data_IF_421360072815
#
_entry.id   IF_421360072815
#
_cell.length_a   1.000
_cell.length_b   1.000
_cell.length_c   1.000
_cell.angle_alpha   90.00
_cell.angle_beta   90.00
_cell.angle_gamma   90.00
#
_symmetry.space_group_name_H-M   'P 1'
#
loop_
_entity.id
_entity.type
_entity.pdbx_description
1 polymer ?
#
# COMPACT_ATOMS: atom_id res chain seq x y z
N UNK A 1 8.49 -26.34 5.24
CA UNK A 1 9.37 -25.01 5.03
C UNK A 1 8.98 -24.46 3.50
N UNK A 2 8.33 -23.38 3.72
CA UNK A 2 7.88 -22.52 2.39
C UNK A 2 8.36 -20.98 2.25
N UNK A 3 8.73 -21.15 1.03
CA UNK A 3 9.86 -20.04 0.39
C UNK A 3 9.55 -19.16 0.54
N UNK A 4 8.12 -18.48 1.22
CA UNK A 4 7.48 -17.23 0.54
C UNK A 4 7.99 -15.94 1.54
N UNK A 5 8.96 -16.68 2.70
CA UNK A 5 8.58 -15.39 3.87
C UNK A 5 10.15 -14.22 3.38
N UNK A 6 10.76 -14.76 2.53
CA UNK A 6 12.24 -13.83 2.58
C UNK A 6 11.89 -12.23 1.18
N UNK A 7 10.71 -11.87 1.02
CA UNK A 7 10.68 -11.02 0.00
C UNK A 7 10.45 -9.65 -0.05
N UNK A 8 11.20 -9.49 1.73
CA UNK A 8 11.25 -8.27 2.08
C UNK A 8 12.27 -6.97 2.81
N UNK A 9 13.68 -7.05 1.80
CA UNK A 9 14.18 -6.77 2.25
C UNK A 9 15.53 -6.15 0.81
N UNK A 10 15.34 -6.70 -0.40
CA UNK A 10 15.83 -6.77 -1.17
C UNK A 10 16.25 -5.10 -2.00
N UNK A 11 15.25 -4.35 -2.19
CA UNK A 11 15.73 -2.83 -2.24
C UNK A 11 15.14 -1.57 -1.32
N UNK A 12 15.24 -1.83 0.14
CA UNK A 12 14.65 -1.11 1.31
C UNK A 12 13.45 -0.42 1.93
N UNK A 13 12.75 -1.45 1.34
CA UNK A 13 11.06 -1.23 1.68
C UNK A 13 11.13 -3.02 2.16
N UNK A 14 9.88 -2.81 3.39
CA UNK A 14 9.20 -4.09 3.41
C UNK A 14 8.06 -3.66 3.22
N UNK A 15 7.14 -5.39 2.76
CA UNK A 15 5.76 -5.09 2.15
C UNK A 15 5.09 -5.91 3.35
N UNK A 16 3.88 -4.96 4.01
CA UNK A 16 3.35 -5.24 5.56
C UNK A 16 2.17 -5.94 5.11
N UNK A 17 2.22 -7.31 5.17
CA UNK A 17 1.23 -8.42 5.25
C UNK A 17 0.02 -8.10 5.97
N UNK A 18 -1.16 -8.96 5.77
CA UNK A 18 -2.29 -8.64 6.89
C UNK A 18 -1.82 -9.29 7.84
N UNK A 19 -0.91 -10.19 8.18
CA UNK A 19 -0.71 -10.89 9.35
C UNK A 19 0.23 -9.70 10.09
N UNK A 20 1.01 -9.47 9.46
CA UNK A 20 1.66 -8.32 10.00
C UNK A 20 1.33 -6.73 10.44
N UNK A 21 0.32 -7.10 9.93
CA UNK A 21 -0.71 -5.07 9.82
C UNK A 21 -1.27 -5.16 11.55
N UNK A 22 -1.57 -6.83 11.51
CA UNK A 22 -1.99 -7.11 13.14
C UNK A 22 -0.85 -6.95 14.50
N UNK A 23 0.34 -6.71 13.70
CA UNK A 23 1.49 -6.75 15.09
C UNK A 23 1.41 -5.30 15.17
N UNK A 24 1.21 -4.33 14.38
CA UNK A 24 1.67 -3.15 14.04
C UNK A 24 1.42 -2.21 15.00
N UNK A 25 2.34 -1.10 15.90
CA UNK A 25 1.57 -0.44 16.78
C UNK A 25 -0.04 0.27 16.41
N UNK A 26 -1.05 -0.07 17.28
CA UNK A 26 -2.33 0.78 17.82
C UNK A 26 -2.25 2.25 16.54
N UNK A 27 -1.84 3.20 17.10
CA UNK A 27 -1.71 3.84 16.16
C UNK A 27 -1.98 3.44 14.83
N UNK A 28 -0.42 3.16 14.18
CA UNK A 28 -0.27 2.45 12.69
C UNK A 28 -1.76 1.69 12.31
N UNK A 29 -2.53 0.76 13.26
CA UNK A 29 -3.53 0.43 12.31
C UNK A 29 -4.60 1.58 12.49
N UNK A 30 -5.03 2.28 13.07
CA UNK A 30 -5.61 2.80 13.27
C UNK A 30 -6.13 3.98 11.86
N UNK A 31 -4.45 4.23 11.67
CA UNK A 31 -4.21 5.05 10.71
C UNK A 31 -4.46 4.84 9.13
N UNK A 32 -4.07 3.36 8.88
CA UNK A 32 -4.36 2.08 8.33
C UNK A 32 -5.79 2.15 7.92
N UNK A 33 -6.72 1.80 9.01
CA UNK A 33 -8.16 2.04 8.97
C UNK A 33 -8.97 3.08 8.83
N UNK A 34 -8.20 4.17 8.93
CA UNK A 34 -8.71 5.49 8.78
C UNK A 34 -8.87 5.91 7.11
N UNK A 35 -7.46 5.47 6.82
CA UNK A 35 -7.01 6.04 5.28
C UNK A 35 -7.62 5.11 4.16
N UNK A 36 -7.31 3.68 4.16
CA UNK A 36 -8.34 2.91 3.45
C UNK A 36 -9.31 3.26 2.58
N UNK A 37 -10.35 4.05 3.17
CA UNK A 37 -11.45 4.20 2.30
C UNK A 37 -11.49 4.96 1.38
N UNK A 38 -10.14 5.89 1.58
CA UNK A 38 -10.25 7.11 0.65
C UNK A 38 -9.19 6.08 -0.63
N UNK A 39 -9.09 6.31 -1.42
CA UNK A 39 -8.32 6.45 -2.33
C UNK A 39 -7.06 7.52 -2.30
N UNK A 40 -5.88 6.91 -2.35
CA UNK A 40 -5.45 7.70 -2.24
C UNK A 40 -3.59 7.18 -2.03
N UNK A 41 -2.76 8.01 -1.99
CA UNK A 41 -1.69 7.75 -1.30
C UNK A 41 -1.40 8.43 0.09
N UNK A 42 -1.02 7.61 1.15
CA UNK A 42 -1.02 8.29 2.39
C UNK A 42 -0.05 7.96 3.15
N UNK A 43 0.60 8.78 3.49
CA UNK A 43 1.99 8.37 4.26
C UNK A 43 1.46 8.58 5.71
N UNK A 44 2.14 8.26 6.81
CA UNK A 44 2.85 8.56 8.25
C UNK A 44 4.11 8.18 8.18
N UNK A 45 4.92 9.53 9.51
CA UNK A 45 6.02 8.96 9.68
C UNK A 45 5.83 8.59 11.36
N UNK A 46 6.58 7.18 11.29
CA UNK A 46 6.24 7.03 13.19
C UNK A 46 8.09 6.66 13.84
N UNK A 47 8.57 6.91 14.42
CA UNK A 47 9.32 7.04 14.95
C UNK A 47 10.16 7.22 13.67
N UNK A 48 11.57 6.20 13.45
CA UNK A 48 12.67 6.26 12.29
C UNK A 48 12.15 5.96 10.60
N UNK A 49 10.75 5.31 10.58
CA UNK A 49 10.04 4.49 9.85
C UNK A 49 8.92 5.52 8.83
N UNK A 50 9.07 5.30 7.68
CA UNK A 50 8.10 5.96 6.96
C UNK A 50 7.24 4.37 6.29
N UNK A 51 5.71 4.80 6.83
CA UNK A 51 4.88 4.07 6.17
C UNK A 51 4.71 4.67 5.13
N UNK A 52 3.85 3.89 3.87
CA UNK A 52 3.35 4.09 3.08
C UNK A 52 2.29 3.39 2.95
N UNK A 53 0.66 4.20 3.06
CA UNK A 53 -0.53 3.40 2.52
C UNK A 53 -0.68 3.64 1.20
N UNK A 54 -0.99 2.86 -0.24
CA UNK A 54 -1.54 3.06 -1.45
C UNK A 54 -2.89 2.50 -1.45
N UNK A 55 -4.07 2.99 -1.45
CA UNK A 55 -5.21 2.85 -1.62
C UNK A 55 -6.31 2.94 -2.29
N UNK A 56 -6.95 1.82 -2.81
CA UNK A 56 -8.14 2.36 -4.34
C UNK A 56 -9.58 2.96 -3.17
N UNK A 57 -9.86 2.65 -2.26
CA UNK A 57 -10.82 3.28 -1.42
C UNK A 57 -11.35 2.01 -1.91
N UNK A 58 -13.10 2.47 -1.37
CA UNK A 58 -14.29 1.80 -2.04
C UNK A 58 -14.62 1.01 -3.04
N UNK A 59 -14.22 -0.37 -2.95
CA UNK A 59 -14.70 -1.54 -4.50
C UNK A 59 -15.83 -2.21 -4.14
N UNK A 60 -16.38 -2.45 -5.29
CA UNK A 60 -18.08 -3.18 -5.01
C UNK A 60 -17.77 -4.36 -4.93
N UNK A 61 -16.72 -5.23 -5.46
CA UNK A 61 -16.43 -6.46 -4.84
C UNK A 61 -14.41 -6.59 -5.33
N UNK A 62 -14.13 -8.14 -4.83
CA UNK A 62 -12.76 -8.81 -4.64
C UNK A 62 -12.15 -8.65 -5.74
N UNK A 63 -12.65 -8.59 -6.88
CA UNK A 63 -11.88 -8.19 -8.35
C UNK A 63 -10.92 -7.28 -8.60
N UNK A 64 -11.08 -6.18 -7.45
CA UNK A 64 -10.25 -5.06 -7.77
C UNK A 64 -8.83 -4.68 -7.01
N UNK A 65 -7.87 -5.22 -7.25
CA UNK A 65 -6.63 -5.21 -6.40
C UNK A 65 -5.18 -4.36 -6.78
N UNK A 66 -4.49 -4.32 -6.04
CA UNK A 66 -3.13 -3.48 -6.20
C UNK A 66 -1.68 -4.61 -6.24
N UNK A 67 -1.50 -4.25 -7.09
CA UNK A 67 0.10 -5.19 -7.04
C UNK A 67 1.49 -4.38 -7.04
N UNK A 68 2.07 -4.49 -6.13
CA UNK A 68 3.59 -3.86 -6.46
C UNK A 68 4.22 -4.36 -7.45
N UNK A 69 4.67 -3.78 -8.46
CA UNK A 69 5.09 -4.72 -10.10
C UNK A 69 6.64 -4.39 -10.10
N UNK A 70 7.15 -3.44 -9.26
CA UNK A 70 8.57 -3.02 -8.99
C UNK A 70 8.72 -2.11 -7.62
N UNK A 71 9.81 -2.46 -7.43
CA UNK A 71 10.65 -1.80 -6.76
C UNK A 71 12.49 -1.51 -6.84
N UNK A 72 12.79 -0.27 -6.42
CA UNK A 72 13.84 0.18 -6.89
C UNK A 72 14.50 1.23 -6.45
N UNK A 73 15.48 0.99 -5.17
CA UNK A 73 15.92 1.21 -4.47
C UNK A 73 16.91 3.21 -5.14
N UNK A 74 17.05 4.13 -5.48
CA UNK A 74 17.83 4.96 -5.49
C UNK A 74 18.50 6.09 -4.47
N UNK A 75 19.68 6.27 -4.49
CA UNK A 75 20.24 6.68 -3.30
C UNK A 75 19.83 6.82 -1.71
N UNK A 76 18.79 8.25 -1.74
CA UNK A 76 17.97 8.69 -0.87
C UNK A 76 16.81 8.25 -0.14
N UNK A 77 16.10 7.53 -1.69
CA UNK A 77 14.66 7.27 -1.75
C UNK A 77 14.36 6.23 -2.74
N UNK A 78 13.41 5.27 -2.32
CA UNK A 78 13.08 3.74 -2.48
C UNK A 78 11.48 4.30 -3.87
N UNK A 79 12.03 4.15 -5.03
CA UNK A 79 10.89 3.94 -5.88
C UNK A 79 9.67 2.98 -5.91
N UNK A 80 8.60 2.92 -5.49
CA UNK A 80 7.73 1.77 -6.07
C UNK A 80 6.62 1.95 -6.91
N UNK A 81 6.86 1.37 -7.85
CA UNK A 81 5.79 1.13 -8.76
C UNK A 81 4.67 -0.06 -8.71
N UNK A 82 3.18 0.96 -8.85
CA UNK A 82 2.48 -0.13 -8.56
C UNK A 82 1.09 -0.34 -9.38
N UNK A 83 0.11 -0.89 -9.80
CA UNK A 83 -0.71 -1.54 -10.91
C UNK A 83 -1.97 -1.82 -10.13
N UNK A 84 -2.73 -1.14 -10.39
CA UNK A 84 -4.39 -1.93 -10.13
C UNK A 84 -4.76 -2.51 -11.21
N UNK A 85 -5.20 -3.79 -10.18
CA UNK A 85 -5.73 -4.85 -11.39
C UNK A 85 -7.57 -4.55 -11.59
N UNK A 86 -7.99 -4.72 -12.52
CA UNK A 86 -10.00 -4.39 -12.70
C UNK A 86 -10.47 -6.22 -12.67
N UNK A 87 -11.46 -6.13 -12.04
CA UNK A 87 -11.87 -7.58 -12.39
C UNK A 87 -11.96 -8.21 -13.66
N UNK A 88 -11.59 -9.54 -13.67
CA UNK A 88 -10.84 -10.03 -15.39
C UNK A 88 -13.27 -9.56 -16.29
N UNK A 89 -12.78 -9.54 -17.02
CA UNK A 89 -14.25 -9.86 -18.20
C UNK A 89 -15.08 -10.80 -17.81
N UNK A 90 -16.27 -11.25 -17.57
CA UNK A 90 -16.83 -12.53 -17.63
C UNK A 90 -16.47 -13.44 -15.90
N UNK A 91 -15.61 -13.14 -15.41
CA UNK A 91 -15.49 -13.43 -14.37
C UNK A 91 -16.52 -13.05 -13.32
N UNK A 92 -17.03 -14.06 -12.58
CA UNK A 92 -17.77 -14.19 -10.94
C UNK A 92 -17.16 -13.71 -10.44
N UNK A 93 -17.59 -12.45 -9.77
CA UNK A 93 -17.24 -11.46 -7.97
C UNK A 93 -18.62 -11.66 -7.17
N UNK A 94 -18.18 -11.83 -6.06
CA UNK A 94 -19.20 -11.93 -5.13
C UNK A 94 -19.33 -10.09 -4.97
N UNK A 95 -20.82 -9.90 -4.66
CA UNK A 95 -20.64 -8.61 -4.38
C UNK A 95 -20.73 -7.85 -2.71
N UNK A 96 -19.72 -7.78 -2.72
CA UNK A 96 -18.66 -7.18 -1.30
C UNK A 96 -18.02 -6.19 -1.12
N UNK A 97 -18.45 -5.20 -0.68
CA UNK A 97 -17.54 -4.10 -0.45
C UNK A 97 -16.20 -4.44 0.48
N UNK A 98 -15.34 -3.98 -0.72
CA UNK A 98 -13.74 -4.12 -0.22
C UNK A 98 -12.69 -2.93 -0.53
N UNK A 99 -11.78 -2.62 0.60
CA UNK A 99 -10.85 -1.76 0.50
C UNK A 99 -9.59 -2.33 0.12
N UNK A 100 -9.14 -2.51 -1.43
CA UNK A 100 -7.87 -3.13 -1.60
C UNK A 100 -6.83 -2.04 -1.43
N UNK A 101 -5.36 -2.14 -0.45
CA UNK A 101 -4.43 -1.13 -0.39
C UNK A 101 -3.32 -2.03 -0.17
N UNK A 102 -2.67 -1.91 -0.45
CA UNK A 102 -0.64 -1.99 0.10
C UNK A 102 -0.13 -1.04 1.10
N UNK A 103 0.61 -1.38 1.80
CA UNK A 103 1.36 -0.95 2.97
C UNK A 103 2.48 -1.44 2.49
N UNK A 104 3.63 -0.37 2.81
CA UNK A 104 4.71 -0.09 2.80
C UNK A 104 5.51 0.25 4.07
N UNK A 105 6.44 -0.01 4.59
CA UNK A 105 7.56 0.83 4.98
C UNK A 105 9.24 0.63 4.69
N UNK A 106 9.82 1.85 5.20
CA UNK A 106 11.07 2.11 5.07
C UNK A 106 11.92 3.11 5.49
N UNK A 107 12.81 2.85 5.85
CA UNK A 107 13.93 4.28 6.62
C UNK A 107 13.85 5.20 5.73
N UNK A 108 13.81 5.14 4.64
CA UNK A 108 13.97 6.48 3.31
C UNK A 108 12.42 6.96 2.81
N UNK A 109 12.88 7.84 2.13
CA UNK A 109 11.17 8.35 1.67
C UNK A 109 10.77 7.29 0.39
N UNK A 110 9.59 6.95 0.12
CA UNK A 110 8.82 6.13 -0.83
C UNK A 110 8.67 7.01 -1.82
N UNK A 111 8.62 6.76 -3.41
CA UNK A 111 8.10 7.56 -4.17
C UNK A 111 7.20 6.45 -4.82
N UNK A 112 5.84 6.55 -5.17
CA UNK A 112 4.75 6.02 -5.92
C UNK A 112 4.61 6.28 -6.95
N UNK A 113 4.90 5.43 -7.79
CA UNK A 113 4.56 5.47 -9.51
C UNK A 113 3.39 4.42 -10.19
N UNK A 114 3.19 4.60 -10.98
CA UNK A 114 2.41 3.61 -11.93
C UNK A 114 0.64 3.83 -12.01
N UNK A 115 -0.08 4.83 -10.99
CA UNK A 115 -1.07 4.96 -10.78
C UNK A 115 -1.71 6.44 -10.95
N UNK A 116 -2.24 6.26 -12.24
CA UNK A 116 -2.44 7.19 -13.25
C UNK A 116 -3.33 8.76 -12.76
N UNK A 117 -4.55 8.02 -11.01
CA UNK A 117 -5.54 8.50 -10.42
C UNK A 117 -5.59 8.92 -8.87
N UNK A 118 -4.11 8.85 -8.31
CA UNK A 118 -4.04 9.11 -7.16
C UNK A 118 -3.95 10.54 -6.85
N UNK A 119 -4.69 10.97 -6.34
CA UNK A 119 -4.74 12.63 -5.86
C UNK A 119 -4.02 12.30 -4.36
N UNK A 120 -2.56 12.71 -4.46
CA UNK A 120 -1.53 13.14 -3.06
C UNK A 120 -2.79 14.58 -2.54
N UNK A 121 -3.50 13.92 -1.19
CA UNK A 121 -3.58 14.72 -0.43
C UNK A 121 -2.62 14.99 0.86
N UNK A 122 -1.59 16.19 0.47
CA UNK A 122 -0.68 16.29 1.33
C UNK A 122 -1.61 17.07 3.05
N UNK A 123 -1.55 16.02 3.61
CA UNK A 123 -2.37 17.09 5.26
C UNK A 123 -1.05 17.83 5.40
N UNK A 124 -0.85 18.83 4.85
CA UNK A 124 -0.10 20.82 4.77
C UNK A 124 -0.87 21.57 4.87
N UNK A 125 -2.08 21.46 5.31
CA UNK A 125 -2.59 23.26 5.24
C UNK A 125 -3.49 23.58 6.53
N UNK A 126 -2.94 24.43 7.59
CA UNK A 126 -3.73 25.24 8.35
C UNK A 126 -3.58 24.47 10.12
#
# INVERSE_FOLDING_TARGET
MNQNDEKDLENGIKLITSDELNTLPVSIREWVMNQKVHSGLHKIQMEDEEYTLISLGMRPNPGYQLEVTNVVQQDNKVKVEVMEHEPAPGTFYPQMIVYPFVLTKSDVPINVEGLNQIHTKNPQSK
#
